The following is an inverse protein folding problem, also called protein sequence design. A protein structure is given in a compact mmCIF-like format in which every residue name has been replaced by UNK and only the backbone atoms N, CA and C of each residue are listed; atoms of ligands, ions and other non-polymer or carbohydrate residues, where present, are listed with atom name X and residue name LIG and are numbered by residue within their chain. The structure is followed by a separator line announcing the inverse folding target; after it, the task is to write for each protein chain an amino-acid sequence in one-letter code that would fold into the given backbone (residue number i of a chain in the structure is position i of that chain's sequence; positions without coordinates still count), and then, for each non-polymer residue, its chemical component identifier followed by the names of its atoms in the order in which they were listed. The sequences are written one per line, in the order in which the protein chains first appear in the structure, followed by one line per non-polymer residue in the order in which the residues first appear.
data_IF_112067339216
#
_entry.id   IF_112067339216
#
_cell.length_a   1.000
_cell.length_b   1.000
_cell.length_c   1.000
_cell.angle_alpha   90.00
_cell.angle_beta   90.00
_cell.angle_gamma   90.00
#
_symmetry.space_group_name_H-M   'P 1'
#
loop_
_entity.id
_entity.type
_entity.pdbx_description
1 polymer ?
#
# COMPACT_ATOMS: atom_id res chain seq x y z
N UNK A 1 -70.41 12.88 36.95
CA UNK A 1 -69.34 11.98 38.14
C UNK A 1 -68.25 11.18 37.62
N UNK A 2 -67.13 11.59 37.14
CA UNK A 2 -66.07 10.57 36.66
C UNK A 2 -65.36 10.14 38.56
N UNK A 3 -65.67 8.85 38.57
CA UNK A 3 -64.11 8.58 39.64
C UNK A 3 -62.72 8.20 39.21
N UNK A 4 -61.87 9.19 39.86
CA UNK A 4 -60.27 8.87 39.30
C UNK A 4 -59.97 7.56 40.20
N UNK A 5 -59.67 6.35 39.38
CA UNK A 5 -58.71 5.48 39.95
C UNK A 5 -57.49 5.61 40.22
N UNK A 6 -57.07 5.55 41.60
CA UNK A 6 -55.73 5.74 42.11
C UNK A 6 -55.19 4.43 41.94
N UNK A 7 -54.44 4.34 40.75
CA UNK A 7 -53.25 3.79 40.18
C UNK A 7 -52.10 3.67 41.04
N UNK A 8 -52.38 3.17 42.35
CA UNK A 8 -51.02 2.35 43.32
C UNK A 8 -49.97 2.16 42.89
N UNK A 9 -48.98 3.19 42.69
CA UNK A 9 -47.43 2.75 41.89
C UNK A 9 -46.44 1.81 42.47
N UNK A 10 -46.60 0.69 42.98
CA UNK A 10 -46.03 -0.31 43.16
C UNK A 10 -44.59 -0.29 42.62
N UNK A 11 -43.66 0.45 42.85
CA UNK A 11 -42.09 0.38 42.96
C UNK A 11 -41.59 -1.17 43.19
N UNK A 12 -41.59 -1.71 42.60
CA UNK A 12 -41.06 -3.14 42.90
C UNK A 12 -39.15 -2.67 42.93
N UNK A 13 -38.72 -2.56 43.94
CA UNK A 13 -37.13 -3.01 43.91
C UNK A 13 -36.45 -3.70 43.66
N UNK A 14 -35.23 -3.81 42.74
CA UNK A 14 -34.59 -5.07 42.77
C UNK A 14 -34.53 -6.08 43.65
N UNK A 15 -34.20 -7.40 42.99
CA UNK A 15 -34.11 -8.01 44.68
C UNK A 15 -32.53 -8.67 44.31
N UNK A 16 -32.27 -9.05 45.39
CA UNK A 16 -30.54 -9.36 45.22
C UNK A 16 -30.10 -10.39 44.87
N UNK A 17 -30.83 -11.28 44.97
CA UNK A 17 -30.49 -12.40 43.67
C UNK A 17 -30.29 -12.17 42.19
N UNK A 18 -31.39 -11.39 41.74
CA UNK A 18 -31.24 -10.57 40.27
C UNK A 18 -30.39 -10.05 39.99
N UNK A 19 -29.48 -8.86 40.91
CA UNK A 19 -28.27 -8.32 40.61
C UNK A 19 -27.51 -9.18 40.90
N UNK A 20 -27.33 -10.24 41.91
CA UNK A 20 -26.30 -11.47 41.93
C UNK A 20 -25.79 -12.51 40.12
N UNK A 21 -26.93 -12.54 39.92
CA UNK A 21 -27.13 -13.22 38.43
C UNK A 21 -26.94 -12.34 37.25
N UNK A 22 -27.42 -11.39 37.91
CA UNK A 22 -26.97 -9.93 36.37
C UNK A 22 -25.28 -9.60 36.27
N UNK A 23 -24.82 -9.38 37.67
CA UNK A 23 -23.08 -9.66 37.90
C UNK A 23 -22.85 -11.27 37.17
N UNK A 24 -23.29 -12.60 37.46
CA UNK A 24 -22.94 -13.68 36.75
C UNK A 24 -22.85 -13.71 35.25
N UNK A 25 -23.89 -12.98 34.43
CA UNK A 25 -23.92 -12.90 33.20
C UNK A 25 -23.22 -11.87 32.91
N UNK A 26 -22.98 -10.89 33.17
CA UNK A 26 -21.94 -9.60 32.53
C UNK A 26 -20.80 -9.99 32.73
N UNK A 27 -20.08 -11.15 34.27
CA UNK A 27 -19.01 -11.55 33.91
C UNK A 27 -18.65 -12.76 32.99
N UNK A 28 -19.91 -13.73 32.70
CA UNK A 28 -19.68 -14.21 31.39
C UNK A 28 -19.03 -13.65 30.08
N UNK A 29 -19.85 -12.52 29.76
CA UNK A 29 -19.97 -12.01 28.24
C UNK A 29 -18.65 -10.92 28.50
N UNK A 30 -18.36 -10.53 29.39
CA UNK A 30 -16.79 -9.93 29.36
C UNK A 30 -15.61 -11.23 29.08
N UNK A 31 -15.97 -11.99 29.80
CA UNK A 31 -14.67 -13.44 29.31
C UNK A 31 -15.12 -13.83 27.83
N UNK A 32 -15.87 -13.92 27.32
CA UNK A 32 -16.30 -14.02 26.23
C UNK A 32 -15.72 -13.23 25.01
N UNK A 33 -16.04 -11.76 25.47
CA UNK A 33 -15.53 -10.45 24.26
C UNK A 33 -14.05 -10.06 24.96
N UNK A 34 -13.32 -10.50 26.06
CA UNK A 34 -12.31 -10.25 26.05
C UNK A 34 -10.99 -10.66 24.94
N UNK A 35 -11.07 -12.15 24.56
CA UNK A 35 -10.46 -12.46 23.48
C UNK A 35 -10.59 -11.98 22.10
N UNK A 36 -11.68 -11.80 21.96
CA UNK A 36 -12.09 -11.29 20.41
C UNK A 36 -11.58 -9.58 20.47
N UNK A 37 -11.42 -8.66 21.87
CA UNK A 37 -10.45 -7.42 21.71
C UNK A 37 -9.36 -7.59 21.47
N UNK A 38 -8.10 -8.79 22.33
CA UNK A 38 -7.13 -9.05 22.42
C UNK A 38 -6.41 -9.60 21.05
N UNK A 39 -7.43 -10.06 19.94
CA UNK A 39 -7.29 -10.45 18.74
C UNK A 39 -7.13 -9.33 18.05
N UNK A 40 -7.90 -8.89 17.64
CA UNK A 40 -8.12 -7.53 17.15
C UNK A 40 -6.91 -6.51 16.96
N UNK A 41 -6.68 -5.97 18.03
CA UNK A 41 -5.52 -5.17 18.32
C UNK A 41 -4.57 -6.01 17.70
N UNK A 42 -3.99 -6.96 17.69
CA UNK A 42 -2.97 -7.80 17.50
C UNK A 42 -2.97 -8.12 16.05
N UNK A 43 -4.17 -8.28 15.48
CA UNK A 43 -4.21 -8.32 13.76
C UNK A 43 -4.31 -6.95 13.40
N UNK A 44 -4.69 -5.85 13.74
CA UNK A 44 -4.17 -4.59 13.43
C UNK A 44 -3.35 -3.88 13.25
N UNK A 45 -2.21 -4.16 14.05
CA UNK A 45 -0.78 -3.80 14.41
C UNK A 45 -0.06 -4.72 13.74
N UNK A 46 -0.52 -5.76 13.47
CA UNK A 46 0.58 -7.03 12.38
C UNK A 46 0.20 -6.18 10.76
N UNK A 47 -0.93 -6.01 10.84
CA UNK A 47 -1.44 -5.16 9.41
C UNK A 47 -0.45 -3.80 8.91
N UNK A 48 -0.91 -3.17 10.32
CA UNK A 48 -0.17 -1.60 10.12
C UNK A 48 1.60 -1.63 9.90
N UNK A 49 2.28 -2.79 10.72
CA UNK A 49 3.76 -2.84 10.51
C UNK A 49 4.02 -3.64 9.08
N UNK A 50 3.11 -4.43 8.31
CA UNK A 50 3.12 -4.90 7.20
C UNK A 50 3.10 -3.98 5.68
N UNK A 51 1.97 -2.88 5.88
CA UNK A 51 1.62 -1.70 5.25
C UNK A 51 2.84 -0.72 5.30
N UNK A 52 3.32 -0.20 6.15
CA UNK A 52 4.96 -0.11 6.25
C UNK A 52 5.90 -0.61 5.57
N UNK A 53 5.67 -1.90 5.90
CA UNK A 53 7.07 -2.54 5.01
C UNK A 53 6.98 -2.47 3.62
N UNK A 54 5.51 -3.07 3.26
CA UNK A 54 5.64 -2.92 1.56
C UNK A 54 5.38 -1.34 1.19
N UNK A 55 5.40 -0.15 1.51
CA UNK A 55 5.41 0.96 1.32
C UNK A 55 6.76 1.36 1.33
N UNK A 56 7.34 0.97 2.23
CA UNK A 56 9.03 1.02 2.13
C UNK A 56 9.83 0.53 0.94
N UNK A 57 9.43 -1.10 0.67
CA UNK A 57 10.13 -2.06 -0.29
C UNK A 57 9.77 -1.20 -1.84
N UNK A 58 8.25 -0.75 -1.81
CA UNK A 58 7.80 -0.34 -2.97
C UNK A 58 8.09 1.54 -3.44
N UNK A 59 8.53 2.03 -2.16
CA UNK A 59 9.53 2.92 -2.20
C UNK A 59 11.14 3.18 -2.75
N UNK A 60 11.90 2.11 -1.82
CA UNK A 60 12.86 1.44 -2.85
C UNK A 60 13.09 1.31 -4.23
N UNK A 61 12.32 0.16 -4.24
CA UNK A 61 12.17 -0.13 -6.08
C UNK A 61 11.94 1.17 -6.82
N UNK A 62 10.56 1.97 -6.66
CA UNK A 62 10.47 3.39 -7.54
C UNK A 62 11.99 4.58 -7.14
N UNK A 63 12.90 4.16 -6.70
CA UNK A 63 13.77 5.23 -5.94
C UNK A 63 14.56 4.64 -7.68
N UNK A 64 14.93 2.71 -7.52
CA UNK A 64 15.83 2.26 -8.01
C UNK A 64 15.44 2.16 -9.35
N UNK A 65 14.39 2.21 -9.91
CA UNK A 65 13.73 2.48 -11.18
C UNK A 65 14.00 4.03 -11.86
N UNK A 66 13.67 4.69 -10.49
CA UNK A 66 14.33 6.67 -11.22
C UNK A 66 15.56 6.69 -11.73
N UNK A 67 16.32 5.88 -10.76
CA UNK A 67 17.85 6.42 -10.61
C UNK A 67 18.09 5.73 -12.19
N UNK A 68 18.08 4.09 -12.60
CA UNK A 68 18.06 3.81 -13.92
C UNK A 68 17.06 4.58 -14.97
N UNK A 69 16.97 5.44 -14.64
CA UNK A 69 15.62 6.16 -15.62
C UNK A 69 16.79 7.23 -16.20
N UNK A 70 17.69 8.00 -14.76
CA UNK A 70 18.35 9.86 -15.18
C UNK A 70 19.37 8.72 -15.89
N UNK A 71 20.28 7.86 -15.38
CA UNK A 71 21.24 7.42 -15.87
C UNK A 71 21.61 7.13 -17.55
N UNK A 72 20.00 7.38 -18.05
CA UNK A 72 19.86 6.65 -19.64
C UNK A 72 19.09 7.61 -20.82
N UNK A 73 19.18 8.67 -20.27
CA UNK A 73 18.50 10.14 -20.90
C UNK A 73 19.54 10.90 -21.60
N UNK A 74 20.64 10.93 -21.91
CA UNK A 74 21.71 11.12 -22.84
C UNK A 74 21.22 10.44 -24.36
N UNK A 75 20.49 11.50 -25.14
CA UNK A 75 20.75 11.63 -26.63
C UNK A 75 22.25 11.24 -26.85
N UNK A 76 22.83 10.06 -27.08
CA UNK A 76 24.19 9.67 -27.57
C UNK A 76 24.03 9.03 -29.08
N UNK A 77 25.01 9.70 -30.15
CA UNK A 77 25.26 9.42 -31.10
C UNK A 77 25.67 7.80 -31.27
N UNK A 78 24.59 7.17 -31.70
CA UNK A 78 25.93 5.62 -31.83
C UNK A 78 26.21 5.68 -33.10
N UNK A 79 28.11 5.52 -33.37
CA UNK A 79 28.55 5.11 -34.18
C UNK A 79 29.02 4.03 -34.95
N UNK A 80 28.58 3.26 -35.89
CA UNK A 80 29.49 2.34 -36.02
C UNK A 80 30.25 2.16 -37.36
N UNK A 81 31.54 2.26 -37.13
CA UNK A 81 32.78 2.06 -38.20
C UNK A 81 33.09 0.93 -38.54
N UNK A 82 33.00 0.98 -40.08
CA UNK A 82 33.22 -0.40 -40.56
C UNK A 82 34.75 -0.56 -41.28
N UNK A 83 35.58 -0.82 -41.10
CA UNK A 83 37.27 -0.83 -42.12
C UNK A 83 37.47 -1.59 -42.50
N UNK A 84 37.51 -1.49 -43.91
CA UNK A 84 38.35 -2.66 -44.83
C UNK A 84 39.54 -2.14 -45.68
N UNK A 85 40.34 -2.56 -44.83
CA UNK A 85 41.93 -1.87 -45.06
C UNK A 85 42.81 -1.17 -44.96
N UNK A 86 41.89 -0.20 -46.07
CA UNK A 86 42.78 1.29 -46.36
C UNK A 86 41.48 2.32 -45.58
N UNK A 87 40.01 2.02 -45.99
CA UNK A 87 38.56 3.08 -45.85
C UNK A 87 37.88 2.45 -44.60
N UNK A 88 37.49 3.58 -43.90
CA UNK A 88 36.75 3.26 -43.20
C UNK A 88 35.42 4.20 -43.71
N UNK A 89 34.77 3.61 -43.43
CA UNK A 89 32.89 4.13 -43.29
C UNK A 89 32.34 4.16 -41.72
N UNK A 90 31.73 5.54 -41.96
CA UNK A 90 31.10 5.32 -39.89
C UNK A 90 29.77 6.16 -40.46
N UNK A 91 28.90 5.01 -39.96
CA UNK A 91 27.64 5.26 -39.72
C UNK A 91 27.12 5.99 -38.62
N UNK A 92 26.63 6.91 -38.60
CA UNK A 92 25.87 7.73 -37.36
C UNK A 92 24.70 7.58 -37.25
N UNK A 93 24.25 7.33 -36.05
CA UNK A 93 22.76 6.79 -35.87
C UNK A 93 22.08 7.30 -34.46
N UNK A 94 21.21 8.02 -34.82
CA UNK A 94 20.64 9.37 -33.72
C UNK A 94 19.75 7.68 -32.93
N UNK A 95 20.30 7.48 -31.95
CA UNK A 95 19.65 6.66 -30.94
C UNK A 95 19.73 7.06 -29.36
N UNK A 96 18.74 6.56 -29.08
CA UNK A 96 18.47 6.41 -27.36
C UNK A 96 19.33 5.38 -26.91
N UNK A 97 20.58 5.83 -26.72
CA UNK A 97 21.34 4.49 -25.44
C UNK A 97 20.21 4.35 -24.29
N UNK A 98 20.09 2.54 -24.04
CA UNK A 98 19.49 1.54 -22.94
C UNK A 98 20.22 0.80 -22.37
N UNK A 99 20.54 1.12 -20.98
CA UNK A 99 21.14 0.38 -20.16
C UNK A 99 20.26 -0.54 -19.13
N UNK A 100 20.39 -1.90 -19.47
CA UNK A 100 19.43 -2.76 -18.54
C UNK A 100 20.14 -3.92 -18.20
N UNK A 101 20.82 -4.00 -16.84
CA UNK A 101 21.64 -5.06 -16.34
C UNK A 101 22.98 -5.15 -16.96
N UNK A 102 23.60 -6.17 -18.03
CA UNK A 102 24.58 -5.75 -18.47
C UNK A 102 24.53 -5.53 -19.83
N UNK A 103 23.67 -5.58 -20.53
CA UNK A 103 23.56 -5.25 -22.35
C UNK A 103 23.02 -3.61 -22.47
N UNK A 104 23.48 -2.97 -23.36
CA UNK A 104 23.36 -1.85 -24.14
C UNK A 104 22.75 -2.33 -25.11
N UNK A 105 21.48 -1.70 -24.85
CA UNK A 105 20.64 -1.57 -26.13
C UNK A 105 20.22 -0.12 -26.80
N UNK A 106 19.60 -0.07 -28.11
CA UNK A 106 19.97 1.36 -28.99
C UNK A 106 18.36 1.07 -29.94
N UNK A 107 17.43 2.39 -28.80
CA UNK A 107 16.67 2.53 -29.47
C UNK A 107 15.94 3.51 -30.80
N UNK A 108 15.39 3.76 -31.61
CA UNK A 108 15.20 5.20 -32.47
C UNK A 108 14.28 5.88 -31.44
N UNK A 109 15.26 7.29 -31.54
CA UNK A 109 14.69 8.58 -31.04
C UNK A 109 13.32 8.73 -31.65
N UNK A 110 12.23 8.22 -30.39
CA UNK A 110 10.83 8.35 -30.77
C UNK A 110 10.34 10.12 -31.17
N UNK A 111 10.38 10.59 -32.13
CA UNK A 111 9.80 12.00 -32.39
C UNK A 111 8.07 11.97 -32.01
N UNK A 112 8.20 12.41 -30.81
CA UNK A 112 6.75 12.02 -30.45
C UNK A 112 6.21 13.98 -30.24
N UNK A 113 6.73 14.61 -31.77
CA UNK A 113 5.83 15.92 -31.90
C UNK A 113 4.33 15.70 -31.75
N UNK A 114 3.99 15.88 -30.69
CA UNK A 114 2.46 16.49 -30.38
C UNK A 114 2.62 17.65 -30.35
N UNK A 115 2.32 18.09 -31.95
CA UNK A 115 1.49 19.60 -32.77
C UNK A 115 0.47 19.72 -31.96
N UNK A 116 0.09 20.76 -31.61
CA UNK A 116 -1.24 21.06 -31.04
C UNK A 116 -2.21 21.68 -32.21
#
# INVERSE_FOLDING_TARGET
MKTIKNLSSCKKGFSVVEVLISLVILTILIVAVAPLMATSFTGIMASGNRSTDLYQAQRELENEISELNNETNGSSLFEITFSDGSDNVTIEINAQKLIQDTLIYYAPVSNTSHSE
#
